data_IF_099861369192
#
_entry.id   IF_099861369192
#
_cell.length_a   1.000
_cell.length_b   1.000
_cell.length_c   1.000
_cell.angle_alpha   90.00
_cell.angle_beta   90.00
_cell.angle_gamma   90.00
#
_symmetry.space_group_name_H-M   'P 1'
#
loop_
_entity.id
_entity.type
_entity.pdbx_description
1 polymer ?
#
# COMPACT_ATOMS: atom_id res chain seq x y z
N UNK A 1 3.28 5.96 6.85
CA UNK A 1 3.83 4.43 6.83
C UNK A 1 2.97 3.44 6.06
N UNK A 2 2.05 3.24 6.35
CA UNK A 2 1.20 2.28 6.11
C UNK A 2 0.58 2.21 4.63
N UNK A 3 0.73 3.72 3.76
CA UNK A 3 0.54 3.66 1.93
C UNK A 3 2.15 3.61 1.82
N UNK A 4 3.06 4.02 2.24
CA UNK A 4 4.65 3.95 1.32
C UNK A 4 5.31 2.61 1.60
N UNK A 5 4.61 2.19 2.66
CA UNK A 5 5.19 0.19 3.03
C UNK A 5 4.57 -0.70 1.97
N UNK A 6 3.25 -0.29 1.52
CA UNK A 6 2.41 -0.97 0.31
C UNK A 6 2.44 -0.62 -1.23
N UNK A 7 2.65 0.45 -1.65
CA UNK A 7 2.79 1.45 -2.92
C UNK A 7 4.06 2.06 -3.16
N UNK A 8 4.90 2.18 -2.18
CA UNK A 8 5.72 3.35 -2.08
C UNK A 8 5.81 4.77 -1.78
N UNK A 9 3.94 5.38 -1.87
CA UNK A 9 4.19 6.40 -1.60
C UNK A 9 2.81 6.58 -1.28
N UNK A 10 2.73 7.91 -0.23
CA UNK A 10 1.63 8.38 0.85
C UNK A 10 0.49 9.39 0.19
N UNK A 11 -0.33 9.18 0.26
CA UNK A 11 -1.77 9.97 0.22
C UNK A 11 -1.74 11.56 0.64
N UNK A 12 -0.54 11.81 1.22
CA UNK A 12 -0.25 13.18 1.15
C UNK A 12 0.10 14.03 1.14
N UNK A 13 1.50 13.32 0.30
CA UNK A 13 2.79 14.48 -0.46
C UNK A 13 2.15 14.26 -1.78
N UNK A 14 1.56 12.85 -2.29
CA UNK A 14 2.42 12.56 -3.43
C UNK A 14 1.34 12.47 -4.45
N UNK A 15 0.03 12.73 -4.56
CA UNK A 15 -1.13 12.73 -5.02
C UNK A 15 -2.75 12.99 -4.97
N UNK A 16 -3.03 12.34 -5.55
CA UNK A 16 -4.45 12.92 -5.15
C UNK A 16 -5.68 12.26 -6.42
N UNK A 17 -6.50 12.09 -6.13
CA UNK A 17 -7.95 11.47 -6.63
C UNK A 17 -8.06 12.25 -8.32
N UNK A 18 -8.13 11.06 -9.29
CA UNK A 18 -7.75 11.78 -10.85
C UNK A 18 -9.80 11.75 -11.17
N UNK A 19 -10.43 13.15 -10.39
CA UNK A 19 -11.91 13.10 -10.63
C UNK A 19 -12.37 13.73 -11.97
N UNK A 20 -11.56 14.39 -12.85
CA UNK A 20 -11.39 14.95 -13.92
C UNK A 20 -11.80 13.40 -15.12
N UNK A 21 -11.42 12.25 -14.77
CA UNK A 21 -11.90 11.43 -15.67
C UNK A 21 -12.35 10.13 -14.80
N UNK A 22 -12.61 10.30 -13.61
CA UNK A 22 -13.27 9.14 -12.44
C UNK A 22 -14.63 8.83 -12.73
N UNK A 23 -15.17 7.85 -12.62
CA UNK A 23 -16.39 6.99 -12.54
C UNK A 23 -17.26 7.56 -11.27
N UNK A 24 -16.90 6.63 -10.55
CA UNK A 24 -16.85 6.42 -9.26
C UNK A 24 -15.54 7.12 -8.26
N UNK A 25 -16.41 7.71 -7.32
CA UNK A 25 -15.32 8.79 -6.44
C UNK A 25 -15.74 7.54 -4.95
N UNK A 26 -14.96 7.28 -4.27
CA UNK A 26 -14.88 6.88 -2.80
C UNK A 26 -14.11 7.40 -1.52
N UNK A 27 -14.68 8.52 -0.31
CA UNK A 27 -14.13 8.84 0.20
C UNK A 27 -13.98 8.63 1.31
N UNK A 28 -13.19 8.21 2.21
CA UNK A 28 -13.21 7.27 3.56
C UNK A 28 -12.73 8.17 4.57
N UNK A 29 -13.29 7.94 5.73
CA UNK A 29 -13.04 8.80 7.03
C UNK A 29 -12.41 10.53 7.31
N UNK A 30 -12.86 10.81 5.91
CA UNK A 30 -13.26 12.33 5.73
C UNK A 30 -13.96 13.40 6.17
N UNK A 31 -14.00 13.89 6.72
CA UNK A 31 -14.94 15.21 7.68
C UNK A 31 -14.70 16.60 7.35
N UNK A 32 -13.48 16.67 7.08
CA UNK A 32 -13.47 17.95 7.03
C UNK A 32 -13.71 18.89 6.08
N UNK A 33 -14.39 20.02 5.89
CA UNK A 33 -14.80 20.65 4.91
C UNK A 33 -14.48 22.16 4.88
N UNK A 34 -13.89 22.59 6.36
CA UNK A 34 -13.82 23.82 5.90
C UNK A 34 -12.24 24.36 5.44
N UNK A 35 -11.71 23.58 4.56
CA UNK A 35 -10.37 23.87 4.40
C UNK A 35 -9.94 23.50 2.71
N UNK A 36 -11.17 22.88 2.43
CA UNK A 36 -10.77 22.38 1.39
C UNK A 36 -11.73 22.59 -0.03
N UNK A 37 -12.04 23.78 -0.11
CA UNK A 37 -12.79 24.47 -1.63
C UNK A 37 -12.62 23.76 -2.60
N UNK A 38 -11.09 23.85 -2.87
CA UNK A 38 -10.83 23.03 -4.33
C UNK A 38 -11.31 21.91 -4.52
N UNK A 39 -11.29 21.08 -3.52
CA UNK A 39 -11.85 19.60 -3.52
C UNK A 39 -13.76 19.81 -3.71
N UNK A 40 -14.27 20.64 -2.90
CA UNK A 40 -15.36 20.79 -2.95
C UNK A 40 -15.71 21.08 -4.67
N UNK A 41 -15.26 21.84 -5.04
CA UNK A 41 -15.14 22.35 -6.45
C UNK A 41 -15.23 21.32 -7.56
N UNK A 42 -14.10 20.56 -7.25
CA UNK A 42 -13.71 19.21 -8.13
C UNK A 42 -14.97 18.29 -7.96
N UNK A 43 -14.90 17.99 -6.75
CA UNK A 43 -16.45 17.17 -6.40
C UNK A 43 -17.82 17.69 -7.29
N UNK A 44 -18.17 18.57 -7.22
CA UNK A 44 -19.37 19.25 -7.61
C UNK A 44 -19.61 19.30 -9.29
N UNK A 45 -17.77 19.62 -9.66
CA UNK A 45 -17.87 19.19 -11.21
C UNK A 45 -18.10 17.84 -11.38
N UNK A 46 -17.14 17.15 -10.85
CA UNK A 46 -17.32 15.70 -11.02
C UNK A 46 -19.17 15.13 -10.89
N UNK A 47 -19.53 15.44 -10.08
CA UNK A 47 -21.27 14.93 -10.32
C UNK A 47 -21.51 15.85 -11.39
N UNK A 48 -21.37 16.58 -11.73
CA UNK A 48 -22.19 17.27 -12.73
C UNK A 48 -21.97 16.90 -14.13
N UNK A 49 -20.51 16.22 -13.64
CA UNK A 49 -20.25 15.48 -15.29
C UNK A 49 -20.37 13.63 -15.18
N UNK A 50 -21.47 13.44 -14.38
CA UNK A 50 -22.11 11.97 -14.34
C UNK A 50 -21.71 10.92 -13.39
N UNK A 51 -20.42 11.70 -12.29
CA UNK A 51 -19.22 10.88 -11.18
C UNK A 51 -20.71 10.46 -10.22
N UNK A 52 -20.56 9.27 -9.66
CA UNK A 52 -20.99 8.73 -8.46
C UNK A 52 -19.63 9.31 -7.51
N UNK A 53 -20.75 10.19 -6.23
CA UNK A 53 -20.04 9.94 -5.42
C UNK A 53 -20.38 9.07 -3.88
N UNK A 54 -19.19 8.57 -3.34
CA UNK A 54 -19.74 7.73 -2.05
C UNK A 54 -18.79 8.09 -0.85
N UNK A 55 -19.56 8.81 0.19
CA UNK A 55 -18.71 8.96 1.63
C UNK A 55 -18.77 7.96 2.71
N UNK A 56 -18.09 7.28 2.65
CA UNK A 56 -17.84 6.45 3.83
C UNK A 56 -17.02 7.11 5.20
N UNK A 57 -18.33 7.48 6.20
CA UNK A 57 -18.07 8.10 7.49
C UNK A 57 -18.59 8.09 8.67
N UNK A 58 -18.32 7.83 9.88
CA UNK A 58 -19.52 8.03 11.21
C UNK A 58 -20.23 8.98 10.81
N UNK A 59 -20.30 10.10 10.50
CA UNK A 59 -21.11 11.34 11.01
C UNK A 59 -21.09 11.74 9.54
N UNK A 60 -22.73 12.26 9.00
CA UNK A 60 -23.36 13.22 7.71
C UNK A 60 -22.90 14.33 7.89
N UNK A 61 -21.63 15.08 8.29
CA UNK A 61 -21.23 16.00 7.84
C UNK A 61 -20.41 16.71 6.66
N UNK A 62 -20.24 17.95 6.77
CA UNK A 62 -19.08 17.92 5.22
C UNK A 62 -19.24 17.74 4.05
N UNK A 63 -18.60 16.47 3.68
CA UNK A 63 -17.98 15.83 2.36
C UNK A 63 -19.48 15.03 2.71
N UNK A 64 -19.47 14.42 3.54
CA UNK A 64 -20.82 13.17 3.24
C UNK A 64 -22.25 14.15 2.68
N UNK A 65 -22.20 15.10 3.35
CA UNK A 65 -23.66 15.92 3.19
C UNK A 65 -23.73 16.01 1.51
N UNK A 66 -23.02 16.23 1.03
CA UNK A 66 -22.70 16.08 -0.59
C UNK A 66 -22.66 15.06 -1.11
N UNK A 67 -22.29 14.02 -0.64
CA UNK A 67 -22.41 12.91 -1.34
C UNK A 67 -23.99 12.30 -2.00
N UNK A 68 -23.32 11.05 -2.93
CA UNK A 68 -24.96 10.86 -3.51
C UNK A 68 -25.31 9.65 -2.89
N UNK A 69 -24.23 8.94 -1.71
CA UNK A 69 -24.59 7.79 -0.87
C UNK A 69 -23.64 8.19 0.45
N UNK A 70 -24.30 8.17 1.74
CA UNK A 70 -23.22 8.30 2.60
C UNK A 70 -23.51 7.05 3.25
N UNK A 71 -22.51 6.29 3.59
CA UNK A 71 -22.44 4.90 4.58
C UNK A 71 -21.57 5.06 5.87
N UNK A 72 -22.75 4.97 6.67
CA UNK A 72 -22.23 5.39 8.18
C UNK A 72 -21.29 3.90 9.02
N UNK A 73 -20.68 4.01 9.17
CA UNK A 73 -19.27 3.10 9.81
C UNK A 73 -19.24 3.38 11.31
N UNK A 74 -18.88 2.64 12.00
CA UNK A 74 -18.54 2.76 13.33
C UNK A 74 -17.25 3.09 13.87
N UNK A 75 -16.94 4.15 14.47
CA UNK A 75 -15.56 4.63 14.56
C UNK A 75 -14.08 3.50 14.27
N UNK A 76 -13.42 3.50 13.86
CA UNK A 76 -12.00 2.60 14.18
C UNK A 76 -12.30 0.97 13.42
N UNK A 77 -13.23 0.87 12.72
CA UNK A 77 -13.48 -0.38 11.97
C UNK A 77 -13.28 -0.21 10.09
N UNK A 78 -12.88 0.83 10.04
CA UNK A 78 -12.43 0.63 7.96
C UNK A 78 -12.26 -0.35 7.82
N UNK A 79 -10.50 -1.02 8.53
CA UNK A 79 -10.24 -1.83 8.38
C UNK A 79 -11.12 -3.14 8.05
N UNK A 80 -11.87 -3.31 8.82
CA UNK A 80 -12.59 -4.49 8.80
C UNK A 80 -13.37 -4.33 7.42
N UNK A 81 -13.92 -3.07 6.88
CA UNK A 81 -14.74 -2.79 5.68
C UNK A 81 -13.89 -2.90 4.41
N UNK A 82 -12.79 -2.86 4.79
CA UNK A 82 -11.78 -2.65 3.39
C UNK A 82 -11.21 -4.25 3.19
N UNK A 83 -11.42 -5.09 4.41
CA UNK A 83 -10.81 -6.59 4.35
C UNK A 83 -11.96 -7.21 3.93
N UNK A 84 -13.60 -6.75 4.00
CA UNK A 84 -14.52 -7.45 3.52
C UNK A 84 -14.68 -6.79 1.76
N UNK A 85 -13.95 -5.50 1.49
CA UNK A 85 -13.94 -5.19 0.33
C UNK A 85 -13.01 -6.16 -0.51
N UNK A 86 -11.79 -6.32 -0.28
CA UNK A 86 -10.80 -7.62 -0.91
C UNK A 86 -11.61 -8.61 -0.84
N UNK A 87 -11.86 -8.96 0.29
CA UNK A 87 -12.57 -10.25 -0.20
C UNK A 87 -13.71 -10.66 -1.20
N UNK A 88 -14.10 -9.91 -1.14
CA UNK A 88 -15.65 -9.67 -2.18
C UNK A 88 -15.11 -9.43 -3.99
N UNK A 89 -13.72 -8.72 -3.89
CA UNK A 89 -13.07 -8.70 -5.31
C UNK A 89 -12.47 -9.72 -5.52
N UNK A 90 -11.88 -10.54 -4.97
CA UNK A 90 -11.18 -11.70 -4.83
C UNK A 90 -12.16 -13.00 -4.99
N UNK A 91 -13.26 -12.98 -4.87
CA UNK A 91 -13.88 -13.60 -4.57
C UNK A 91 -14.75 -14.14 -5.94
N UNK A 92 -14.91 -12.56 -6.40
CA UNK A 92 -15.80 -12.37 -7.36
C UNK A 92 -14.89 -12.30 -8.90
N UNK A 93 -14.03 -12.61 -9.04
CA UNK A 93 -12.86 -12.49 -9.90
C UNK A 93 -12.64 -10.48 -10.60
N UNK A 94 -12.99 -9.67 -9.77
CA UNK A 94 -13.02 -8.38 -10.00
C UNK A 94 -11.74 -7.28 -9.96
N UNK A 95 -11.08 -8.34 -10.06
CA UNK A 95 -9.40 -7.72 -9.74
C UNK A 95 -9.01 -7.49 -11.04
N UNK A 96 -8.27 -6.11 -11.45
CA UNK A 96 -7.12 -6.10 -12.45
C UNK A 96 -6.07 -7.09 -12.69
N UNK A 97 -5.82 -7.81 -13.33
CA UNK A 97 -4.80 -8.53 -13.10
C UNK A 97 -3.92 -8.33 -14.08
N UNK A 98 -3.62 -7.85 -14.90
CA UNK A 98 -3.10 -7.29 -15.85
C UNK A 98 -2.04 -6.31 -14.81
N UNK A 99 -2.38 -5.29 -14.84
CA UNK A 99 -1.85 -4.27 -13.18
C UNK A 99 -1.40 -5.12 -11.52
N UNK A 100 -1.58 -6.54 -11.88
CA UNK A 100 -1.26 -7.33 -10.53
C UNK A 100 -0.02 -7.62 -11.27
N UNK A 101 -0.13 -8.22 -12.09
CA UNK A 101 1.28 -9.10 -12.52
C UNK A 101 2.14 -8.32 -13.37
N UNK A 102 2.38 -6.91 -13.45
CA UNK A 102 2.59 -6.30 -13.90
C UNK A 102 3.47 -5.26 -12.89
N UNK A 103 2.44 -4.89 -12.08
CA UNK A 103 3.32 -3.73 -11.17
C UNK A 103 3.20 -4.04 -9.75
N UNK A 104 3.28 -5.36 -9.44
CA UNK A 104 2.89 -5.93 -8.01
C UNK A 104 3.47 -7.28 -7.57
N UNK A 105 3.99 -7.81 -6.67
CA UNK A 105 4.34 -9.44 -6.10
C UNK A 105 3.47 -9.82 -6.40
N UNK A 106 2.17 -9.36 -6.84
CA UNK A 106 1.29 -10.83 -6.66
C UNK A 106 1.46 -12.06 -7.18
N UNK A 107 2.03 -12.35 -8.36
CA UNK A 107 2.97 -13.28 -8.94
C UNK A 107 3.96 -14.25 -8.54
N UNK A 108 4.24 -13.42 -7.00
CA UNK A 108 5.70 -13.83 -6.63
C UNK A 108 5.65 -14.77 -5.92
N UNK A 109 6.44 -16.05 -6.21
CA UNK A 109 6.25 -17.36 -5.18
C UNK A 109 7.00 -17.26 -4.29
N UNK A 110 6.40 -17.73 -2.60
CA UNK A 110 6.12 -17.59 -1.66
C UNK A 110 6.58 -18.84 -1.13
N UNK A 111 7.48 -19.23 0.08
CA UNK A 111 7.59 -20.37 0.31
C UNK A 111 6.34 -20.65 1.66
N UNK A 112 5.75 -21.94 1.30
CA UNK A 112 4.72 -22.38 1.75
C UNK A 112 4.70 -23.91 2.70
N UNK A 113 6.43 -23.91 3.13
CA UNK A 113 6.71 -24.99 3.84
C UNK A 113 6.13 -24.13 5.67
N UNK A 114 5.39 -24.84 6.57
CA UNK A 114 4.80 -24.71 7.63
C UNK A 114 6.48 -24.76 8.47
N UNK A 115 6.89 -25.83 8.14
CA UNK A 115 8.36 -26.16 9.05
C UNK A 115 9.60 -25.68 7.99
N UNK A 116 9.77 -24.44 7.90
CA UNK A 116 10.79 -24.06 7.03
C UNK A 116 10.98 -22.90 7.55
N UNK A 117 12.33 -22.75 8.32
CA UNK A 117 12.83 -21.59 8.99
C UNK A 117 12.53 -20.27 7.78
N UNK A 118 12.28 -20.42 6.46
CA UNK A 118 11.97 -19.37 5.57
C UNK A 118 10.73 -19.54 5.25
N UNK A 119 9.50 -20.41 5.92
CA UNK A 119 8.43 -20.28 5.17
C UNK A 119 8.02 -18.35 5.74
N UNK A 120 7.51 -18.56 4.72
CA UNK A 120 6.71 -16.96 4.48
C UNK A 120 7.17 -16.14 3.31
N UNK A 121 8.60 -16.19 3.26
CA UNK A 121 9.49 -16.11 2.09
C UNK A 121 9.57 -15.77 0.76
N UNK A 122 9.32 -14.62 -0.03
CA UNK A 122 9.71 -14.78 -1.52
C UNK A 122 10.71 -15.57 -1.95
N UNK A 123 10.67 -16.58 -2.89
CA UNK A 123 11.75 -17.45 -3.15
C UNK A 123 12.24 -16.46 -4.77
N UNK A 124 13.98 -16.51 -4.22
CA UNK A 124 14.78 -15.72 -5.10
C UNK A 124 15.65 -16.58 -5.94
N UNK A 125 16.06 -15.88 -6.91
CA UNK A 125 17.51 -16.53 -7.37
C UNK A 125 18.56 -15.73 -7.95
N UNK A 126 19.55 -16.76 -7.60
CA UNK A 126 20.95 -16.14 -7.62
C UNK A 126 21.24 -14.96 -8.72
N UNK A 127 21.21 -14.11 -8.68
CA UNK A 127 21.17 -12.79 -10.03
C UNK A 127 22.71 -12.71 -9.85
N UNK A 128 23.71 -12.70 -10.62
CA UNK A 128 25.13 -11.57 -10.52
C UNK A 128 25.03 -9.92 -10.28
N UNK A 129 26.05 -10.08 -9.15
CA UNK A 129 25.96 -8.66 -8.57
C UNK A 129 26.12 -7.37 -9.64
N UNK A 130 26.51 -7.73 -11.15
CA UNK A 130 26.44 -6.98 -11.66
C UNK A 130 25.14 -6.20 -12.61
N UNK A 131 24.23 -7.52 -12.64
CA UNK A 131 22.66 -7.53 -12.69
C UNK A 131 22.10 -7.30 -11.63
N UNK A 132 22.80 -7.32 -10.87
CA UNK A 132 21.51 -7.14 -9.50
C UNK A 132 21.36 -5.45 -9.33
N UNK A 133 20.65 -4.59 -9.96
CA UNK A 133 20.56 -3.24 -10.38
C UNK A 133 19.38 -2.83 -9.27
N UNK A 134 18.29 -3.46 -9.28
CA UNK A 134 16.92 -3.51 -8.94
C UNK A 134 16.07 -4.81 -8.58
N UNK A 135 15.53 -5.06 -7.53
CA UNK A 135 15.66 -6.02 -7.02
C UNK A 135 14.09 -6.81 -7.80
N UNK A 136 13.75 -6.53 -8.60
CA UNK A 136 12.09 -7.75 -8.97
C UNK A 136 12.74 -8.54 -9.92
N UNK A 137 14.34 -8.77 -10.79
CA UNK A 137 15.11 -10.01 -11.34
C UNK A 137 15.36 -11.07 -10.38
N UNK A 138 15.28 -11.28 -9.23
CA UNK A 138 15.41 -12.25 -8.28
C UNK A 138 14.41 -12.93 -7.44
N UNK A 139 13.16 -12.80 -8.18
CA UNK A 139 12.19 -13.11 -7.45
C UNK A 139 11.69 -14.26 -8.65
N UNK A 140 10.72 -15.35 -8.42
CA UNK A 140 10.42 -16.03 -9.16
C UNK A 140 8.71 -16.23 -9.17
N UNK A 141 8.29 -16.32 -10.57
CA UNK A 141 7.00 -16.28 -10.82
C UNK A 141 7.06 -18.13 -11.15
N UNK A 142 5.66 -18.35 -11.05
CA UNK A 142 5.38 -19.93 -11.91
C UNK A 142 4.70 -19.59 -13.79
N UNK A 143 5.29 -20.33 -14.36
CA UNK A 143 4.16 -19.98 -15.50
C UNK A 143 3.59 -20.64 -16.11
N UNK A 144 2.70 -20.20 -16.45
CA UNK A 144 1.50 -20.56 -17.10
C UNK A 144 1.62 -21.27 -18.30
N UNK A 145 2.55 -21.19 -19.21
CA UNK A 145 2.91 -21.27 -20.68
C UNK A 145 3.83 -22.74 -20.31
N UNK A 146 4.70 -22.71 -19.47
CA UNK A 146 6.08 -23.59 -19.44
C UNK A 146 5.68 -24.72 -18.36
N UNK A 147 4.56 -23.85 -17.36
CA UNK A 147 4.03 -25.02 -16.14
C UNK A 147 5.21 -25.35 -15.11
N UNK A 148 6.49 -24.55 -15.53
CA UNK A 148 7.89 -23.97 -14.54
C UNK A 148 7.85 -23.38 -13.71
N UNK A 149 9.16 -23.04 -13.11
CA UNK A 149 9.21 -21.40 -12.61
C UNK A 149 10.51 -20.95 -13.28
N UNK A 150 9.75 -19.42 -13.46
CA UNK A 150 10.88 -18.29 -14.26
C UNK A 150 11.21 -17.03 -13.01
N UNK A 151 12.04 -16.87 -13.63
CA UNK A 151 12.05 -14.84 -13.07
C UNK A 151 11.20 -14.46 -13.54
N UNK A 152 10.96 -13.50 -12.55
CA UNK A 152 9.56 -12.35 -12.79
C UNK A 152 10.12 -11.35 -14.15
N UNK A 153 9.02 -11.30 -14.14
CA UNK A 153 9.05 -10.28 -16.19
C UNK A 153 10.15 -11.03 -16.64
N UNK A 154 10.27 -12.54 -16.95
CA UNK A 154 10.87 -13.00 -18.28
C UNK A 154 9.78 -12.37 -19.29
N UNK A 155 10.15 -12.13 -20.93
CA UNK A 155 9.49 -11.61 -21.87
C UNK A 155 8.93 -13.10 -22.21
N UNK A 156 7.62 -12.74 -22.74
CA UNK A 156 6.69 -13.99 -23.26
C UNK A 156 5.83 -14.90 -21.65
N UNK A 157 6.47 -14.56 -20.36
CA UNK A 157 5.81 -15.50 -19.48
C UNK A 157 4.69 -15.35 -18.78
N UNK A 158 3.55 -15.81 -18.68
CA UNK A 158 2.37 -15.79 -17.80
C UNK A 158 2.13 -16.28 -16.95
N UNK A 159 2.11 -15.15 -15.70
CA UNK A 159 2.36 -15.81 -14.25
C UNK A 159 0.80 -16.46 -13.66
N UNK A 160 1.27 -17.49 -12.87
CA UNK A 160 -0.46 -17.84 -12.22
C UNK A 160 -0.23 -16.87 -10.73
N UNK A 161 -1.84 -16.20 -11.01
CA UNK A 161 -2.00 -15.65 -9.60
C UNK A 161 -2.38 -16.80 -8.42
N UNK A 162 -2.82 -17.61 -8.69
CA UNK A 162 -3.55 -18.65 -7.85
C UNK A 162 -2.94 -19.82 -8.41
N UNK A 163 -2.70 -20.65 -6.98
CA UNK A 163 -2.18 -22.26 -7.22
C UNK A 163 -1.55 -22.49 -6.22
N UNK A 164 -0.99 -24.02 -6.15
CA UNK A 164 0.35 -24.22 -5.19
C UNK A 164 1.19 -25.55 -6.18
N UNK A 165 1.78 -24.79 -5.86
CA UNK A 165 3.03 -25.73 -7.12
C UNK A 165 4.01 -26.39 -6.12
N UNK A 166 5.30 -27.29 -6.76
CA UNK A 166 6.19 -28.02 -5.88
C UNK A 166 7.80 -27.40 -6.72
N UNK A 167 8.62 -26.69 -5.85
CA UNK A 167 9.76 -26.12 -6.49
C UNK A 167 10.98 -27.02 -5.55
N UNK A 168 10.81 -27.92 -6.67
CA UNK A 168 12.19 -29.15 -6.26
C UNK A 168 12.07 -29.47 -4.39
N UNK A 169 10.97 -29.77 -4.04
CA UNK A 169 10.16 -30.44 -2.60
C UNK A 169 9.68 -29.41 -1.95
N UNK A 170 9.83 -28.30 -2.35
CA UNK A 170 9.29 -27.20 -1.44
C UNK A 170 7.94 -26.89 -1.94
N UNK A 171 7.38 -26.77 -0.95
CA UNK A 171 5.81 -25.93 -1.38
C UNK A 171 5.68 -24.92 -1.81
N UNK A 172 4.96 -24.18 -2.48
CA UNK A 172 5.44 -23.01 -2.86
C UNK A 172 3.76 -22.14 -3.30
N UNK A 173 3.54 -20.89 -3.24
CA UNK A 173 2.53 -20.49 -3.82
C UNK A 173 2.82 -19.08 -4.35
N UNK A 174 1.57 -18.68 -5.26
CA UNK A 174 1.96 -17.30 -5.07
C UNK A 174 1.49 -16.28 -4.13
N UNK A 175 1.86 -15.06 -4.41
CA UNK A 175 1.62 -14.44 -2.75
C UNK A 175 0.07 -13.75 -2.76
N UNK A 176 -0.68 -13.46 -4.23
CA UNK A 176 -2.00 -13.40 -4.27
C UNK A 176 -2.91 -14.75 -3.77
N UNK A 177 -2.44 -16.24 -4.09
CA UNK A 177 -2.64 -17.40 -3.51
C UNK A 177 -2.87 -17.23 -1.88
N UNK A 178 -1.79 -16.59 -1.13
CA UNK A 178 -1.26 -16.51 0.15
C UNK A 178 -2.59 -15.16 0.61
N UNK A 179 -2.91 -14.25 -0.57
CA UNK A 179 -4.02 -13.17 0.16
C UNK A 179 -5.13 -13.39 -0.28
N UNK A 180 -5.65 -14.15 -1.13
CA UNK A 180 -7.32 -14.90 -1.16
C UNK A 180 -7.22 -15.76 0.40
N UNK A 181 -6.12 -16.11 0.57
CA UNK A 181 -6.78 -17.32 1.67
C UNK A 181 -6.63 -16.62 2.80
N UNK A 182 -5.86 -15.61 3.54
CA UNK A 182 -5.77 -15.14 4.42
C UNK A 182 -7.07 -14.09 4.08
N UNK A 183 -7.86 -13.76 3.31
CA UNK A 183 -9.36 -12.83 3.34
C UNK A 183 -10.64 -13.66 3.35
N UNK A 184 -10.16 -15.02 2.90
CA UNK A 184 -11.33 -16.11 3.08
C UNK A 184 -12.27 -15.95 4.09
N UNK A 185 -11.56 -15.34 5.51
CA UNK A 185 -12.31 -15.27 6.99
C UNK A 185 -13.14 -14.19 6.69
N UNK A 186 -12.69 -13.05 6.11
CA UNK A 186 -13.65 -11.59 6.35
C UNK A 186 -14.64 -11.75 5.05
N UNK A 187 -15.92 -12.25 5.49
CA UNK A 187 -16.72 -11.94 5.07
C UNK A 187 -17.90 -10.77 4.77
N UNK A 188 -18.66 -10.45 4.15
CA UNK A 188 -19.36 -9.01 4.08
C UNK A 188 -20.65 -9.30 5.67
N UNK A 189 -21.02 -10.46 5.98
CA UNK A 189 -21.54 -10.42 6.93
C UNK A 189 -20.89 -10.59 8.53
N UNK A 190 -19.49 -11.02 8.33
CA UNK A 190 -18.77 -10.37 9.29
C UNK A 190 -18.11 -8.94 9.72
N UNK A 191 -18.00 -8.62 8.32
CA UNK A 191 -17.56 -6.75 8.49
C UNK A 191 -18.81 -6.20 9.16
N UNK A 192 -20.40 -6.70 8.80
CA UNK A 192 -21.29 -6.29 9.27
C UNK A 192 -21.79 -6.16 10.64
N UNK A 193 -21.22 -7.20 11.37
CA UNK A 193 -21.11 -6.97 12.78
C UNK A 193 -20.14 -6.36 13.43
N UNK A 194 -18.92 -6.12 12.78
CA UNK A 194 -18.34 -5.43 13.06
C UNK A 194 -18.52 -3.83 13.06
N UNK A 195 -18.42 -3.72 11.74
CA UNK A 195 -18.77 -1.79 11.20
C UNK A 195 -19.99 -1.73 11.17
N UNK A 196 -21.32 -2.41 11.45
CA UNK A 196 -22.65 -1.61 11.20
C UNK A 196 -22.88 -1.15 9.91
N UNK A 197 -22.07 -1.63 8.68
CA UNK A 197 -22.48 -1.62 7.80
C UNK A 197 -23.13 -2.56 6.75
N UNK A 198 -24.28 -3.05 6.57
CA UNK A 198 -24.90 -4.15 6.10
C UNK A 198 -24.58 -4.69 5.13
N UNK A 199 -24.37 -6.19 5.08
CA UNK A 199 -23.22 -7.12 4.14
C UNK A 199 -23.35 -6.67 2.85
N UNK A 200 -25.19 -6.26 2.44
CA UNK A 200 -25.97 -6.36 0.86
C UNK A 200 -25.31 -4.81 0.34
N UNK A 201 -24.93 -3.72 1.33
CA UNK A 201 -24.39 -2.54 1.08
C UNK A 201 -22.47 -2.88 0.98
N UNK A 202 -22.40 -3.79 1.54
CA UNK A 202 -20.51 -4.20 1.27
C UNK A 202 -20.16 -4.83 -0.04
N UNK A 203 -21.21 -5.84 -0.12
CA UNK A 203 -21.28 -6.33 -1.35
C UNK A 203 -21.13 -5.82 -2.51
N UNK A 204 -22.30 -5.10 -2.91
CA UNK A 204 -22.94 -3.87 -3.73
C UNK A 204 -21.73 -3.09 -4.06
N UNK A 205 -21.17 -2.17 -2.69
CA UNK A 205 -20.45 -1.22 -3.26
C UNK A 205 -18.78 -1.92 -3.57
N UNK A 206 -18.61 -3.65 -3.33
CA UNK A 206 -17.43 -3.41 -3.34
C UNK A 206 -17.46 -3.95 -5.42
N UNK A 207 -19.01 -4.54 -5.54
CA UNK A 207 -18.93 -4.66 -7.41
C UNK A 207 -19.05 -3.71 -8.27
N UNK A 208 -19.56 -2.44 -7.41
CA UNK A 208 -19.69 -1.73 -8.47
C UNK A 208 -18.26 -1.21 -8.97
N UNK A 209 -17.17 -0.75 -7.28
CA UNK A 209 -16.14 -0.62 -7.44
C UNK A 209 -15.65 -1.31 -8.78
N UNK A 210 -15.54 -2.97 -8.82
CA UNK A 210 -15.17 -3.65 -9.41
C UNK A 210 -15.18 -3.56 -10.80
N UNK A 211 -16.81 -3.57 -10.97
CA UNK A 211 -17.30 -3.30 -12.54
C UNK A 211 -16.81 -2.02 -12.82
N UNK A 212 -16.95 -0.97 -12.35
CA UNK A 212 -16.70 0.01 -12.54
C UNK A 212 -15.32 -0.09 -13.27
N UNK A 213 -13.95 -0.35 -12.39
CA UNK A 213 -12.52 -0.12 -12.54
C UNK A 213 -12.57 -1.20 -13.83
N UNK A 214 -13.18 -2.70 -14.11
CA UNK A 214 -12.32 -3.52 -15.21
C UNK A 214 -13.37 -2.94 -16.19
N UNK A 215 -15.03 -3.14 -16.24
CA UNK A 215 -15.58 -3.11 -17.43
C UNK A 215 -15.95 -1.66 -17.95
N UNK A 216 -15.30 -0.51 -17.33
CA UNK A 216 -14.67 0.94 -17.82
C UNK A 216 -14.07 1.53 -18.16
N UNK A 217 -13.11 1.11 -18.47
CA UNK A 217 -11.72 1.36 -18.39
C UNK A 217 -12.02 2.72 -19.24
N UNK A 218 -10.94 3.35 -19.23
CA UNK A 218 -10.46 4.69 -20.28
C UNK A 218 -9.52 4.35 -20.82
N UNK A 219 -9.08 4.14 -22.12
CA UNK A 219 -8.02 4.83 -23.16
C UNK A 219 -8.09 5.93 -23.43
N UNK A 220 -6.98 6.58 -23.61
CA UNK A 220 -6.32 7.79 -23.95
C UNK A 220 -5.16 7.55 -24.66
N UNK A 221 -4.86 8.44 -26.31
CA UNK A 221 -4.20 7.86 -26.85
C UNK A 221 -3.05 8.73 -26.76
N UNK A 222 -1.77 8.12 -25.53
CA UNK A 222 -0.43 8.79 -25.19
C UNK A 222 0.19 7.72 -24.96
N UNK A 223 1.23 7.83 -26.22
CA UNK A 223 2.08 6.88 -26.07
C UNK A 223 2.93 7.29 -24.78
N UNK A 224 3.50 5.80 -24.39
CA UNK A 224 4.54 6.07 -23.09
C UNK A 224 5.07 4.86 -23.25
N UNK A 225 6.57 4.49 -22.38
CA UNK A 225 7.42 3.35 -22.34
C UNK A 225 7.07 3.21 -20.83
N UNK A 226 6.62 1.69 -20.85
CA UNK A 226 7.08 1.26 -19.07
C UNK A 226 8.58 1.35 -19.04
N UNK A 227 8.38 0.71 -17.36
CA UNK A 227 9.49 0.32 -16.57
C UNK A 227 10.50 -0.36 -17.38
N UNK A 228 10.30 -1.31 -17.65
CA UNK A 228 10.69 -2.47 -18.90
C UNK A 228 11.32 -1.96 -19.94
N UNK A 229 11.06 -1.05 -20.39
CA UNK A 229 11.38 -0.36 -21.73
C UNK A 229 10.42 -0.71 -23.06
N UNK A 230 9.21 -1.60 -22.42
CA UNK A 230 7.92 -1.80 -23.72
C UNK A 230 7.04 -0.18 -23.63
N UNK A 231 6.55 0.02 -25.40
CA UNK A 231 6.48 1.42 -25.80
C UNK A 231 5.14 0.84 -25.82
N UNK A 232 4.09 1.36 -25.53
CA UNK A 232 2.83 1.41 -25.43
C UNK A 232 1.91 2.70 -26.26
N UNK A 233 1.00 2.71 -26.95
CA UNK A 233 0.28 3.55 -27.78
C UNK A 233 -0.88 4.55 -27.21
N UNK A 234 -1.16 4.32 -26.50
CA UNK A 234 -2.55 4.39 -25.06
C UNK A 234 -2.23 3.90 -23.82
N UNK A 235 -2.54 4.45 -22.70
CA UNK A 235 -2.80 4.34 -21.67
C UNK A 235 -4.41 4.23 -21.17
N UNK A 236 -4.27 3.16 -20.39
CA UNK A 236 -5.41 2.58 -19.93
C UNK A 236 -5.85 2.87 -18.49
N UNK A 237 -6.59 3.71 -17.96
CA UNK A 237 -6.85 3.82 -16.94
C UNK A 237 -8.61 3.39 -16.17
N UNK A 238 -8.24 2.75 -15.39
CA UNK A 238 -9.24 2.55 -14.08
C UNK A 238 -10.20 3.86 -13.09
N UNK A 239 -11.56 4.37 -13.33
CA UNK A 239 -12.13 4.99 -13.53
C UNK A 239 -12.57 5.13 -12.08
N UNK A 240 -12.25 4.54 -11.13
CA UNK A 240 -11.99 4.38 -9.70
C UNK A 240 -11.47 4.94 -8.71
N UNK A 241 -11.64 6.34 -8.31
CA UNK A 241 -10.32 7.22 -7.03
C UNK A 241 -11.03 6.89 -6.12
N UNK A 242 -9.97 6.95 -5.18
CA UNK A 242 -9.83 7.17 -3.56
C UNK A 242 -9.39 8.52 -3.20
N UNK A 243 -10.38 8.75 -1.93
CA UNK A 243 -9.48 9.75 -1.27
C UNK A 243 -9.71 9.55 0.44
N UNK A 244 -8.81 9.10 1.17
CA UNK A 244 -8.43 9.42 2.79
C UNK A 244 -7.58 9.85 3.44
N UNK A 245 -8.27 10.34 4.54
CA UNK A 245 -6.96 11.02 5.72
C UNK A 245 -7.02 10.42 6.91
N UNK A 246 -6.68 11.18 7.79
CA UNK A 246 -6.16 10.94 9.32
C UNK A 246 -6.97 10.12 9.59
N UNK A 247 -8.48 10.22 9.67
CA UNK A 247 -9.22 9.25 10.10
C UNK A 247 -9.06 7.47 9.52
N UNK A 248 -8.97 6.96 8.82
CA UNK A 248 -8.45 5.86 8.72
C UNK A 248 -7.10 5.57 9.75
N UNK A 249 -6.31 6.44 9.90
CA UNK A 249 -5.01 6.30 9.94
C UNK A 249 -4.59 6.64 11.41
N UNK A 250 -5.73 7.16 11.97
CA UNK A 250 -5.07 7.95 13.67
C UNK A 250 -6.28 6.68 15.04
N UNK A 251 -5.71 5.04 14.16
CA UNK A 251 -6.16 4.23 15.25
C UNK A 251 -5.26 3.52 15.62
N UNK A 252 -5.58 2.42 16.86
CA UNK A 252 -4.20 1.97 16.67
C UNK A 252 -4.16 0.64 15.68
N UNK A 253 -5.09 -0.02 14.93
CA UNK A 253 -4.95 -0.12 13.55
C UNK A 253 -4.58 0.00 11.95
N UNK A 254 -4.32 1.86 12.53
CA UNK A 254 -4.63 2.60 11.16
C UNK A 254 -3.60 2.06 10.48
N UNK A 255 -2.17 1.77 10.80
CA UNK A 255 -0.83 1.21 9.86
C UNK A 255 -1.81 0.22 8.66
N UNK A 256 -2.68 -1.00 9.12
CA UNK A 256 -2.81 -2.18 8.49
C UNK A 256 -4.15 -2.04 7.94
N UNK A 257 -5.19 -0.91 8.23
CA UNK A 257 -6.15 -0.08 7.63
C UNK A 257 -5.98 0.32 6.44
N UNK A 258 -4.96 1.12 6.35
CA UNK A 258 -4.29 2.09 5.32
C UNK A 258 -3.30 0.66 4.21
N UNK A 259 -3.13 -0.18 4.81
CA UNK A 259 -2.78 -1.21 3.37
C UNK A 259 -3.53 -1.95 3.08
N UNK A 260 -4.52 -2.14 3.48
CA UNK A 260 -5.38 -2.74 3.45
C UNK A 260 -6.88 -1.57 1.90
N UNK A 261 -6.25 -0.23 2.27
CA UNK A 261 -6.72 0.54 1.23
C UNK A 261 -5.72 0.62 0.07
N UNK A 262 -4.33 0.51 0.47
CA UNK A 262 -3.38 -0.05 -0.67
C UNK A 262 -3.81 -0.82 -1.67
N UNK A 263 -3.96 -1.91 -0.98
CA UNK A 263 -4.37 -3.41 -1.44
C UNK A 263 -5.65 -3.74 -2.36
N UNK A 264 -6.60 -2.81 -2.00
CA UNK A 264 -7.61 -2.41 -2.99
C UNK A 264 -7.31 -1.70 -3.91
N UNK A 265 -6.21 -0.10 -4.30
CA UNK A 265 -6.57 -0.02 -4.86
C UNK A 265 -5.23 -0.87 -5.89
N UNK A 266 -4.71 -1.01 -5.69
CA UNK A 266 -3.64 -2.51 -6.54
C UNK A 266 -4.29 -3.71 -7.08
N UNK A 267 -5.48 -4.10 -6.16
CA UNK A 267 -6.40 -4.86 -6.90
C UNK A 267 -7.29 -4.13 -8.05
N UNK A 268 -7.75 -3.26 -8.04
CA UNK A 268 -8.50 -2.46 -8.89
C UNK A 268 -7.53 -1.57 -9.78
N UNK A 269 -6.42 -2.04 -9.96
CA UNK A 269 -5.53 -1.52 -10.89
C UNK A 269 -5.87 0.24 -10.92
N UNK A 270 -6.10 0.83 -10.15
CA UNK A 270 -6.12 2.31 -10.09
C UNK A 270 -5.38 3.12 -10.19
N UNK A 271 -4.04 2.57 -9.52
CA UNK A 271 -2.72 2.86 -8.81
C UNK A 271 -2.21 4.06 -10.37
N UNK A 272 -1.74 5.15 -10.10
CA UNK A 272 -1.05 6.08 -11.31
C UNK A 272 -1.73 5.90 -12.68
N UNK A 273 -3.10 5.30 -12.60
CA UNK A 273 -4.14 5.27 -13.57
C UNK A 273 -4.75 6.30 -13.62
N UNK A 274 -4.97 6.77 -14.99
CA UNK A 274 -6.09 8.21 -15.63
C UNK A 274 -7.52 7.39 -14.78
N UNK A 275 -7.98 8.80 -14.40
CA UNK A 275 -9.70 7.81 -13.47
C UNK A 275 -9.33 7.69 -12.17
N UNK A 276 -8.58 7.30 -11.30
CA UNK A 276 -7.97 6.48 -10.59
C UNK A 276 -7.25 7.26 -9.88
N UNK A 277 -6.06 7.12 -9.07
CA UNK A 277 -5.33 7.63 -7.97
C UNK A 277 -3.56 8.13 -8.64
N UNK A 278 -3.82 9.51 -8.79
CA UNK A 278 -2.30 9.89 -8.93
C UNK A 278 -0.95 9.84 -7.93
N UNK A 279 0.01 9.55 -7.97
CA UNK A 279 0.88 9.65 -7.54
C UNK A 279 1.72 10.76 -8.08
N UNK A 280 2.33 11.47 -7.61
CA UNK A 280 3.08 12.24 -7.66
C UNK A 280 4.32 12.47 -6.34
N UNK A 281 5.43 12.62 -7.64
CA UNK A 281 6.54 12.56 -6.00
C UNK A 281 7.02 13.64 -6.22
N UNK A 282 7.05 14.26 -4.84
CA UNK A 282 6.98 15.84 -4.69
C UNK A 282 8.66 16.50 -4.90
N UNK A 283 9.38 15.66 -5.41
CA UNK A 283 10.65 15.52 -5.84
C UNK A 283 11.19 14.98 -7.03
N UNK A 284 11.46 15.35 -7.68
CA UNK A 284 12.43 14.73 -9.03
C UNK A 284 13.48 13.24 -8.75
N UNK A 285 12.92 12.35 -8.69
CA UNK A 285 14.12 11.40 -8.43
C UNK A 285 14.57 10.72 -9.28
N UNK A 286 15.72 10.35 -9.17
CA UNK A 286 16.16 9.10 -10.88
C UNK A 286 15.38 8.24 -10.27
N UNK A 287 14.91 7.28 -11.28
CA UNK A 287 14.39 5.51 -11.11
C UNK A 287 14.75 5.67 -12.78
N UNK A 288 15.43 3.83 -12.69
CA UNK A 288 15.42 3.04 -11.34
C UNK A 288 16.68 3.69 -10.09
N UNK A 289 16.90 3.00 -8.78
CA UNK A 289 17.89 3.46 -8.13
C UNK A 289 18.85 2.93 -9.10
N UNK A 290 19.50 1.63 -9.89
CA UNK A 290 20.68 1.57 -10.10
C UNK A 290 20.99 2.85 -11.66
N UNK A 291 19.91 3.63 -11.52
CA UNK A 291 20.85 4.95 -12.55
C UNK A 291 21.29 6.13 -11.43
N UNK A 292 21.96 5.48 -10.18
CA UNK A 292 22.50 6.15 -9.36
C UNK A 292 24.12 5.73 -9.48
N UNK A 293 24.91 6.28 -9.45
CA UNK A 293 26.61 5.55 -9.59
C UNK A 293 26.80 4.63 -8.20
N UNK A 294 27.41 3.56 -8.44
CA UNK A 294 27.69 2.89 -7.32
C UNK A 294 28.50 3.80 -6.07
N UNK A 295 27.69 3.41 -4.65
CA UNK A 295 28.62 4.21 -2.98
C UNK A 295 28.02 5.42 -3.59
N UNK A 296 27.36 6.09 -4.06
CA UNK A 296 26.25 6.79 -4.17
C UNK A 296 25.59 7.26 -2.05
N UNK A 297 25.38 8.24 -1.96
CA UNK A 297 24.73 7.74 -0.72
C UNK A 297 23.36 7.43 -0.87
N UNK A 298 22.47 7.90 -2.14
CA UNK A 298 21.23 7.59 -2.02
C UNK A 298 20.87 6.51 -3.11
N UNK A 299 22.13 5.66 -3.50
CA UNK A 299 22.01 4.67 -4.12
C UNK A 299 21.13 3.64 -3.54
N UNK A 300 20.35 2.91 -3.85
CA UNK A 300 20.13 1.53 -3.37
C UNK A 300 20.67 0.35 -4.12
N UNK A 301 20.72 -0.38 -2.84
CA UNK A 301 21.42 -1.76 -3.05
C UNK A 301 20.52 -3.14 -3.11
N UNK A 302 21.21 -4.20 -4.30
CA UNK A 302 20.09 -5.30 -4.04
C UNK A 302 20.31 -5.86 -2.48
N UNK A 303 19.56 -6.17 -2.15
CA UNK A 303 19.44 -7.24 -0.65
C UNK A 303 20.08 -6.09 0.68
N UNK A 304 19.92 -4.98 0.06
CA UNK A 304 20.26 -4.16 1.54
C UNK A 304 19.28 -3.22 1.59
N UNK A 305 19.15 -2.52 3.13
CA UNK A 305 18.28 -0.99 3.08
C UNK A 305 19.09 0.05 2.18
N UNK A 306 17.87 1.17 2.08
CA UNK A 306 17.89 2.05 1.76
C UNK A 306 18.45 2.95 1.97
N UNK A 307 19.65 3.04 1.35
CA UNK A 307 20.85 4.35 1.74
C UNK A 307 20.20 5.70 1.56
N UNK A 308 20.08 6.74 2.05
CA UNK A 308 20.03 7.89 1.54
C UNK A 308 19.09 8.17 1.27
N UNK A 309 18.42 7.79 1.68
CA UNK A 309 16.82 8.15 1.88
C UNK A 309 16.42 9.37 2.54
N UNK A 310 15.77 10.24 2.15
CA UNK A 310 15.45 11.42 3.45
C UNK A 310 14.44 10.82 4.91
N UNK A 311 14.29 9.85 5.14
CA UNK A 311 14.59 8.84 6.03
C UNK A 311 15.35 8.85 7.42
N UNK A 312 16.41 8.61 6.39
CA UNK A 312 17.65 8.28 7.54
C UNK A 312 17.93 6.40 7.35
N UNK A 313 17.41 5.97 6.28
CA UNK A 313 17.65 4.67 6.54
C UNK A 313 19.33 4.18 6.48
N UNK A 314 20.06 3.10 7.46
CA UNK A 314 21.42 2.61 7.31
C UNK A 314 21.20 1.94 6.25
N UNK A 315 22.63 1.71 6.04
CA UNK A 315 23.27 1.12 4.51
C UNK A 315 23.38 0.05 4.62
N UNK A 316 23.57 -0.50 5.62
CA UNK A 316 23.75 -1.78 5.84
C UNK A 316 22.43 -2.79 6.70
N UNK A 317 21.76 -3.76 6.70
CA UNK A 317 21.04 -4.84 7.60
C UNK A 317 21.65 -4.88 8.99
N UNK A 318 22.88 -5.58 9.05
CA UNK A 318 23.07 -5.71 9.95
C UNK A 318 23.74 -4.59 10.85
N UNK A 319 23.65 -3.28 10.64
CA UNK A 319 23.74 -1.75 11.41
C UNK A 319 22.50 -1.54 12.00
N UNK A 320 21.07 -2.47 11.87
CA UNK A 320 20.00 -2.16 12.52
C UNK A 320 19.85 -3.10 13.81
N UNK A 321 20.91 -3.82 13.95
CA UNK A 321 20.56 -4.82 15.11
C UNK A 321 21.85 -5.13 15.83
N UNK A 322 23.33 -4.17 15.54
CA UNK A 322 23.77 -4.29 16.55
C UNK A 322 24.76 -2.94 16.12
N UNK A 323 25.23 -2.46 17.49
CA UNK A 323 26.31 -1.00 17.54
C UNK A 323 27.29 -1.23 17.40
N UNK A 324 28.37 -0.26 17.07
CA UNK A 324 29.66 -0.17 16.54
C UNK A 324 30.72 -1.12 17.67
N UNK A 325 30.03 -1.51 18.82
CA UNK A 325 30.67 -2.12 19.73
C UNK A 325 30.24 -3.59 19.78
N UNK A 326 29.36 -4.49 18.57
CA UNK A 326 28.67 -5.28 18.28
C UNK A 326 27.13 -5.73 19.51
N UNK A 327 26.85 -4.09 20.48
CA UNK A 327 25.83 -4.74 21.10
C UNK A 327 24.28 -4.85 20.50
N UNK A 328 23.77 -5.35 20.61
CA UNK A 328 22.11 -5.17 20.37
C UNK A 328 21.44 -4.28 19.94
N UNK A 329 21.33 -3.38 19.04
CA UNK A 329 20.66 -1.85 18.83
C UNK A 329 19.03 -2.52 19.17
N UNK A 330 18.28 -1.28 19.27
CA UNK A 330 16.73 -1.30 20.07
C UNK A 330 16.03 -0.86 19.07
N UNK A 331 15.43 -1.00 18.77
CA UNK A 331 14.49 -0.56 17.81
C UNK A 331 13.85 0.33 17.65
N UNK A 332 13.97 1.29 18.72
CA UNK A 332 13.52 2.52 19.40
C UNK A 332 14.82 4.00 18.89
N UNK A 333 15.71 3.11 18.96
CA UNK A 333 16.80 3.80 18.58
C UNK A 333 17.26 4.22 17.18
N UNK A 334 16.42 3.20 16.11
CA UNK A 334 17.09 3.19 14.83
C UNK A 334 15.68 2.49 13.66
N UNK A 335 16.26 2.32 12.74
CA UNK A 335 15.24 1.96 11.95
C UNK A 335 15.47 0.36 11.46
N UNK A 336 14.59 -0.20 11.53
CA UNK A 336 14.52 -1.76 11.09
C UNK A 336 13.53 -1.97 9.33
N UNK A 337 14.32 -2.90 9.29
CA UNK A 337 13.87 -3.56 7.89
C UNK A 337 12.94 -4.41 8.30
N UNK A 338 13.06 -5.02 9.18
CA UNK A 338 11.99 -5.89 9.71
C UNK A 338 10.74 -5.06 10.27
N UNK A 339 10.81 -3.95 10.77
CA UNK A 339 9.92 -3.74 11.61
C UNK A 339 10.23 -1.82 10.82
N UNK A 340 9.57 -1.53 9.94
CA UNK A 340 9.47 -0.18 9.07
C UNK A 340 9.10 0.78 9.77
N UNK A 341 7.89 0.19 10.28
CA UNK A 341 7.47 1.26 11.49
C UNK A 341 7.83 2.04 12.38
N UNK A 342 9.30 1.81 12.83
CA UNK A 342 10.11 2.38 13.98
C UNK A 342 10.30 4.32 13.47
N UNK A 343 10.50 4.23 11.97
CA UNK A 343 10.62 5.69 11.83
C UNK A 343 9.20 6.51 12.44
N UNK A 344 7.88 5.78 12.12
CA UNK A 344 7.07 6.36 12.18
C UNK A 344 5.65 6.05 14.12
N UNK A 345 5.92 4.49 13.95
CA UNK A 345 5.66 3.91 14.85
C UNK A 345 5.93 4.20 16.50
N UNK A 346 6.84 3.68 16.57
CA UNK A 346 8.17 4.11 17.90
C UNK A 346 8.33 5.50 18.24
N UNK A 347 7.86 6.53 17.79
CA UNK A 347 8.21 8.29 18.42
C UNK A 347 8.00 7.99 19.98
N UNK A 348 6.79 7.44 20.39
CA UNK A 348 6.18 7.63 21.28
C UNK A 348 6.87 6.76 22.58
N UNK A 349 7.97 6.27 22.24
CA UNK A 349 9.12 5.47 23.17
C UNK A 349 10.24 6.89 23.37
N UNK A 350 10.68 7.62 22.70
CA UNK A 350 11.67 8.97 22.85
C UNK A 350 11.21 9.38 23.76
N UNK A 351 10.12 9.57 24.68
CA UNK A 351 9.80 10.06 25.65
C UNK A 351 9.77 9.44 26.59
N UNK A 352 9.20 8.13 26.62
CA UNK A 352 9.55 6.82 27.53
C UNK A 352 10.93 6.72 27.87
N UNK A 353 11.98 6.57 26.96
CA UNK A 353 13.65 6.16 26.87
C UNK A 353 14.31 7.94 27.61
N UNK A 354 13.52 8.98 26.60
CA UNK A 354 14.33 10.30 27.76
C UNK A 354 13.87 10.19 29.70
N UNK A 355 12.41 9.76 29.70
CA UNK A 355 12.54 10.09 31.03
C UNK A 355 13.41 8.47 31.89
N UNK A 356 13.36 7.49 31.01
CA UNK A 356 14.75 6.50 31.71
C UNK A 356 16.05 7.12 31.58
N UNK A 357 16.27 7.67 30.83
CA UNK A 357 17.61 8.51 30.76
C UNK A 357 18.77 7.33 29.85
N UNK A 358 17.84 6.18 28.41
CA UNK A 358 17.89 5.61 27.68
C UNK A 358 18.09 6.04 26.48
N UNK A 359 19.09 6.41 25.53
CA UNK A 359 20.10 5.65 25.56
C UNK A 359 21.24 7.19 26.58
N UNK A 360 20.64 7.65 26.43
CA UNK A 360 21.08 9.19 27.57
C UNK A 360 19.68 10.06 27.69
N UNK A 361 19.76 11.07 28.49
CA UNK A 361 19.04 12.06 28.89
C UNK A 361 18.99 12.90 27.79
N UNK A 362 17.31 13.58 27.47
CA UNK A 362 16.91 14.87 27.28
C UNK A 362 16.87 15.39 28.70
N UNK A 363 17.70 16.63 28.67
CA UNK A 363 17.87 17.71 29.33
C UNK A 363 16.29 19.13 29.43
N UNK A 364 16.03 18.97 27.88
CA UNK A 364 15.47 19.73 27.51
C UNK A 364 14.56 19.47 26.21
N UNK A 365 13.47 19.45 26.33
CA UNK A 365 12.29 19.40 25.57
C UNK A 365 11.82 20.21 24.67
N UNK A 366 11.65 20.82 23.69
CA UNK A 366 11.11 22.08 23.05
C UNK A 366 9.92 21.31 21.84
N UNK A 367 8.65 21.78 22.32
CA UNK A 367 7.55 21.24 21.72
C UNK A 367 7.19 22.26 20.95
N UNK A 368 6.93 22.32 19.60
CA UNK A 368 6.91 23.69 18.68
C UNK A 368 5.10 23.49 17.77
N UNK A 369 3.87 23.85 18.12
CA UNK A 369 2.55 23.11 17.41
C UNK A 369 2.44 21.80 17.98
N UNK A 370 2.73 21.08 18.52
CA UNK A 370 2.06 20.13 19.09
C UNK A 370 1.56 19.76 20.18
N UNK A 371 0.69 18.92 20.59
CA UNK A 371 0.51 18.40 22.00
C UNK A 371 0.63 16.92 21.80
N UNK A 372 1.92 16.26 22.21
CA UNK A 372 2.47 15.05 22.07
C UNK A 372 1.11 14.46 23.36
N UNK A 373 0.90 14.81 24.49
CA UNK A 373 0.10 13.73 25.31
C UNK A 373 -0.80 13.40 24.52
N UNK A 374 -1.88 14.51 23.55
CA UNK A 374 -2.84 14.50 22.90
C UNK A 374 -2.73 13.45 21.58
N UNK A 375 -1.77 13.86 21.02
CA UNK A 375 -1.73 13.72 19.76
C UNK A 375 -0.96 12.44 19.14
N UNK A 376 -0.04 12.11 20.08
CA UNK A 376 1.19 10.94 19.60
C UNK A 376 1.49 10.17 20.31
N UNK A 377 0.56 10.54 21.54
CA UNK A 377 0.92 9.14 22.57
C UNK A 377 -0.51 8.40 23.11
N UNK A 378 -0.91 7.32 22.76
CA UNK A 378 -2.04 6.59 23.50
C UNK A 378 -1.78 6.38 25.21
N UNK A 379 -0.68 6.51 25.82
CA UNK A 379 -0.42 6.88 27.16
C UNK A 379 -0.26 8.03 27.83
N UNK A 380 -1.65 8.54 27.97
CA UNK A 380 -1.31 10.27 28.43
C UNK A 380 -0.82 9.97 29.77
N UNK A 381 -0.60 9.25 30.45
CA UNK A 381 -0.65 8.96 31.87
C UNK A 381 1.04 8.93 32.30
N UNK A 382 1.62 8.13 31.37
CA UNK A 382 2.93 8.50 31.04
C UNK A 382 3.73 9.03 30.78
#
# INVERSE_FOLDING_TARGET
>A
AGMIYTIGGSFWEFGGPDLDRAKLFVMIGTAEDHHSNPLKMAIAKFKRDGGRFVSINPVRTGYSAIADEWVPIRPGTDGALLLAFLHEIIAKGLYDRDFLVRYTNAGQLVNADEKSDEFGMFLRTEVPEEEACYDPQDKLWWDRNTNTSVVTHKPGADPFLLGKFDLHGVPVKPSFQLLKERVAQYSPEWAEGVTGVPADTIRRLAYEMGVTARDQRIELPIAWTDSWGNEHDTVTGNPVAFHAMRGLAAHSNGFQTIRALGILMSLLGTIDRPGGFRHKAPFPRPIPPCARPPNHPQAVQPNRPLDGMALGWPADPDDLFVDENGGPVRLDKGFSWEYPLSVHGLMHNVITNAWRGDPYRIDTLLIFMANMAWNSTMNAVE
#
